data_IF_291293111067
#
_entry.id   IF_291293111067
#
_cell.length_a   1.000
_cell.length_b   1.000
_cell.length_c   1.000
_cell.angle_alpha   90.00
_cell.angle_beta   90.00
_cell.angle_gamma   90.00
#
_symmetry.space_group_name_H-M   'P 1'
#
loop_
_entity.id
_entity.type
_entity.pdbx_description
1 polymer ?
#
# COMPACT_ATOMS: atom_id res chain seq x y z
N UNK A 1 -18.24 -9.56 -8.37
CA UNK A 1 -17.20 -8.59 -7.65
C UNK A 1 -18.05 -8.55 -6.46
N UNK A 2 -17.53 -8.90 -5.55
CA UNK A 2 -17.98 -8.58 -3.94
C UNK A 2 -17.66 -6.89 -3.77
N UNK A 3 -18.57 -5.87 -3.27
CA UNK A 3 -18.50 -4.19 -2.96
C UNK A 3 -17.56 -4.52 -2.61
N UNK A 4 -16.54 -3.50 -2.53
CA UNK A 4 -15.37 -2.66 -1.74
C UNK A 4 -15.56 -1.70 -1.25
N UNK A 5 -14.90 -1.42 -0.36
CA UNK A 5 -14.83 0.11 0.52
C UNK A 5 -13.55 0.14 1.43
N UNK A 6 -13.52 0.72 2.04
CA UNK A 6 -11.89 1.61 2.66
C UNK A 6 -11.53 0.36 3.72
N UNK A 7 -10.30 0.04 4.30
CA UNK A 7 -10.41 -0.67 5.46
C UNK A 7 -10.23 0.01 6.52
N UNK A 8 -10.93 -0.64 7.25
CA UNK A 8 -10.95 -0.10 9.13
C UNK A 8 -9.15 -0.64 9.77
N UNK A 9 -9.58 -0.05 10.65
CA UNK A 9 -8.41 -0.16 11.53
C UNK A 9 -7.82 -1.38 11.83
N UNK A 10 -8.75 -2.50 12.18
CA UNK A 10 -8.42 -3.61 12.30
C UNK A 10 -7.65 -4.64 10.98
N UNK A 11 -8.11 -3.74 9.86
CA UNK A 11 -7.71 -4.72 8.57
C UNK A 11 -8.93 -4.99 7.59
N UNK A 12 -10.40 -4.79 8.26
CA UNK A 12 -11.54 -5.51 7.80
C UNK A 12 -12.02 -4.41 6.74
N UNK A 13 -12.40 -5.06 5.56
CA UNK A 13 -12.93 -4.26 4.29
C UNK A 13 -14.55 -3.28 4.82
N UNK A 14 -14.65 -2.52 4.50
CA UNK A 14 -16.32 -1.96 5.18
C UNK A 14 -16.94 -2.24 3.79
N UNK A 15 -18.16 -2.17 3.47
CA UNK A 15 -19.39 -1.94 2.51
C UNK A 15 -18.78 -0.28 2.05
N UNK A 16 -19.34 -0.66 0.51
CA UNK A 16 -18.92 0.39 -0.01
C UNK A 16 -20.39 1.10 0.08
N UNK A 17 -20.70 2.51 0.44
CA UNK A 17 -21.19 3.90 0.58
C UNK A 17 -21.38 4.83 -0.70
N UNK A 18 -22.67 5.30 -0.41
CA UNK A 18 -22.73 6.66 -1.86
C UNK A 18 -23.00 7.59 -0.71
N UNK A 19 -22.46 8.59 -1.13
CA UNK A 19 -20.84 9.22 -1.54
C UNK A 19 -20.14 8.47 -1.25
N UNK A 20 -19.08 8.26 -2.37
CA UNK A 20 -17.85 7.24 -1.84
C UNK A 20 -16.91 8.65 -1.59
N UNK A 21 -16.94 8.28 -0.39
CA UNK A 21 -15.49 9.50 0.59
C UNK A 21 -15.55 8.37 1.70
N UNK A 22 -14.25 8.57 1.74
CA UNK A 22 -13.88 8.05 3.12
C UNK A 22 -12.76 8.58 3.74
N UNK A 23 -12.47 8.98 5.10
CA UNK A 23 -11.81 9.62 5.49
C UNK A 23 -10.37 8.63 5.41
N UNK A 24 -9.34 9.04 5.27
CA UNK A 24 -7.64 8.03 5.24
C UNK A 24 -8.09 7.11 6.67
N UNK A 25 -7.72 5.78 6.33
CA UNK A 25 -7.28 4.74 7.40
C UNK A 25 -5.94 4.87 8.17
N UNK A 26 -5.93 5.02 9.73
CA UNK A 26 -4.56 4.79 9.80
C UNK A 26 -4.26 3.14 10.05
N UNK A 27 -2.94 2.66 9.78
CA UNK A 27 -2.28 1.58 10.74
C UNK A 27 -1.45 1.92 11.52
N UNK A 28 -1.67 1.94 12.63
CA UNK A 28 -0.46 2.10 13.87
C UNK A 28 -0.39 0.73 14.29
N UNK A 29 -1.12 -0.54 13.73
CA UNK A 29 -0.32 -1.99 14.49
C UNK A 29 0.22 -2.91 13.29
N UNK A 30 0.20 -4.01 13.62
CA UNK A 30 0.81 -4.59 12.51
C UNK A 30 -0.38 -5.56 11.49
N UNK A 31 -0.11 -5.50 10.66
CA UNK A 31 -1.62 -6.18 9.60
C UNK A 31 -0.91 -6.43 7.92
N UNK A 32 -1.09 -7.50 7.99
CA UNK A 32 -1.04 -8.15 6.54
C UNK A 32 -2.39 -8.44 5.65
N UNK A 33 -1.91 -8.60 4.58
CA UNK A 33 -2.64 -9.09 3.13
C UNK A 33 -2.23 -10.29 2.73
N UNK A 34 -3.20 -11.39 2.90
CA UNK A 34 -2.86 -12.71 1.99
C UNK A 34 -3.28 -12.84 0.51
N UNK A 35 -4.14 -12.03 0.21
CA UNK A 35 -5.23 -12.22 -0.98
C UNK A 35 -5.40 -11.00 -1.56
N UNK A 36 -6.14 -11.66 -3.16
CA UNK A 36 -6.89 -10.10 -3.84
C UNK A 36 -7.06 -9.12 -2.92
N UNK A 37 -7.10 -8.16 -2.82
CA UNK A 37 -8.03 -7.27 -2.00
C UNK A 37 -7.92 -5.93 -2.72
N UNK A 38 -9.35 -5.46 -2.88
CA UNK A 38 -9.48 -3.72 -3.52
C UNK A 38 -9.96 -3.09 -2.30
N UNK A 39 -9.19 -2.08 -2.66
CA UNK A 39 -9.10 -1.25 -1.21
C UNK A 39 -9.98 0.11 -1.89
N UNK A 40 -10.97 1.07 -1.66
CA UNK A 40 -11.41 2.01 -2.20
C UNK A 40 -11.35 3.69 -1.24
N UNK A 41 -10.49 3.22 -0.11
CA UNK A 41 -10.12 4.25 0.37
C UNK A 41 -8.31 4.77 0.43
N UNK A 42 -7.92 5.84 0.87
CA UNK A 42 -6.64 5.95 1.26
C UNK A 42 -5.80 5.29 2.32
N UNK A 43 -4.93 5.18 2.58
CA UNK A 43 -4.08 4.44 3.63
C UNK A 43 -2.81 5.67 4.28
N UNK A 44 -2.89 5.33 5.72
CA UNK A 44 -1.82 6.38 6.24
C UNK A 44 -1.13 5.24 7.33
N UNK A 45 0.25 4.93 7.13
CA UNK A 45 1.22 3.94 7.50
C UNK A 45 1.73 4.53 8.82
N UNK A 46 1.58 4.62 10.19
CA UNK A 46 2.87 5.48 10.98
C UNK A 46 2.61 5.40 12.27
N UNK A 47 2.90 5.59 13.43
CA UNK A 47 2.85 5.06 14.65
C UNK A 47 3.23 3.72 14.95
N UNK A 48 4.82 3.49 14.44
CA UNK A 48 5.26 1.99 14.23
C UNK A 48 4.60 0.74 13.68
N UNK A 49 3.06 1.37 13.11
CA UNK A 49 2.28 0.73 12.12
C UNK A 49 2.81 -0.30 10.95
N UNK A 50 2.85 -1.86 10.64
CA UNK A 50 2.95 -2.30 10.00
C UNK A 50 2.24 -2.90 8.80
N UNK A 51 2.20 -2.34 7.61
CA UNK A 51 1.10 -3.43 6.42
C UNK A 51 2.38 -4.57 5.93
N UNK A 52 2.38 -5.74 6.00
CA UNK A 52 2.72 -6.96 5.56
C UNK A 52 1.76 -7.24 4.11
N UNK A 53 2.37 -7.20 2.43
CA UNK A 53 1.76 -7.27 1.61
C UNK A 53 2.02 -8.12 0.74
N UNK A 54 1.22 -9.58 1.09
CA UNK A 54 1.55 -10.81 0.48
C UNK A 54 0.97 -11.49 -0.66
N UNK A 55 -0.55 -10.69 -1.18
CA UNK A 55 -1.21 -11.02 -2.11
C UNK A 55 -1.47 -9.49 -2.81
N UNK A 56 -1.91 -9.66 -3.70
CA UNK A 56 -2.43 -8.32 -4.30
C UNK A 56 -3.08 -7.40 -3.79
N UNK A 57 -2.72 -6.11 -3.53
CA UNK A 57 -4.00 -5.08 -3.24
C UNK A 57 -3.69 -3.62 -4.62
N UNK A 58 -5.05 -3.21 -4.57
CA UNK A 58 -5.53 -2.76 -5.93
C UNK A 58 -6.02 -1.75 -5.37
N UNK A 59 -6.10 -0.39 -5.69
CA UNK A 59 -6.45 0.47 -5.57
C UNK A 59 -7.38 1.19 -6.56
N UNK A 60 -8.58 2.25 -6.44
CA UNK A 60 -9.14 2.73 -7.26
C UNK A 60 -8.11 3.97 -8.26
N UNK A 61 -7.97 4.32 -9.22
CA UNK A 61 -7.50 5.42 -9.78
C UNK A 61 -7.05 6.46 -8.66
N UNK A 62 -6.08 6.94 -8.51
CA UNK A 62 -5.91 8.35 -7.44
C UNK A 62 -5.98 7.43 -5.79
N UNK A 63 -5.58 6.31 -5.50
CA UNK A 63 -5.88 5.82 -4.00
C UNK A 63 -4.36 6.41 -3.62
N UNK A 64 -4.38 6.58 -2.60
CA UNK A 64 -3.39 7.04 -1.84
C UNK A 64 -2.74 6.17 -0.56
N UNK A 65 -1.21 6.22 -0.55
CA UNK A 65 -0.53 5.57 0.42
C UNK A 65 0.40 6.85 1.04
N UNK A 66 0.12 7.25 2.53
CA UNK A 66 0.98 7.89 2.97
C UNK A 66 1.95 6.70 4.08
N UNK A 67 3.43 7.16 4.58
CA UNK A 67 3.78 6.21 5.37
C UNK A 67 5.19 7.26 5.74
N UNK A 68 4.97 7.38 7.35
CA UNK A 68 5.38 8.38 7.77
C UNK A 68 5.78 7.97 8.98
N UNK A 69 6.38 8.57 10.30
CA UNK A 69 6.74 8.57 11.64
C UNK A 69 6.46 7.05 12.70
N UNK A 70 7.88 6.02 11.62
CA UNK A 70 7.73 4.95 11.75
C UNK A 70 6.61 3.62 11.33
N UNK A 71 6.19 4.67 10.57
CA UNK A 71 5.12 3.57 9.64
C UNK A 71 6.14 2.71 8.39
N UNK A 72 5.75 1.64 8.32
CA UNK A 72 6.17 0.55 7.33
C UNK A 72 5.44 -0.06 6.80
N UNK A 73 5.81 0.30 5.34
CA UNK A 73 5.25 -0.83 4.22
C UNK A 73 6.12 -1.94 4.12
N UNK A 74 6.27 -3.16 3.79
CA UNK A 74 6.64 -4.21 3.15
C UNK A 74 6.06 -5.29 2.22
N UNK A 75 6.27 -5.51 0.88
CA UNK A 75 6.01 -6.02 -0.25
C UNK A 75 6.42 -6.96 0.03
N UNK A 76 5.99 -8.04 -0.23
CA UNK A 76 6.68 -9.91 0.28
C UNK A 76 6.79 -10.16 -1.24
N UNK A 77 7.50 -11.59 -1.21
CA UNK A 77 7.53 -11.72 -2.36
C UNK A 77 6.00 -12.67 -2.92
N UNK A 78 5.44 -12.21 -4.03
CA UNK A 78 4.31 -12.91 -4.84
C UNK A 78 3.30 -11.31 -4.80
N UNK A 79 3.57 -10.65 -3.61
CA UNK A 79 2.90 -9.22 -3.41
C UNK A 79 2.92 -8.33 -4.40
N UNK A 80 2.27 -7.75 -4.27
CA UNK A 80 1.37 -6.39 -5.77
C UNK A 80 0.68 -5.61 -4.62
N UNK A 81 1.06 -4.13 -4.73
CA UNK A 81 0.49 -3.22 -4.58
C UNK A 81 0.29 -2.24 -6.41
N UNK A 82 -0.81 -2.24 -6.67
CA UNK A 82 -1.46 -1.60 -7.95
C UNK A 82 -2.44 -0.46 -7.89
N UNK A 83 -2.35 0.23 -8.69
CA UNK A 83 -3.08 1.95 -8.86
C UNK A 83 -2.77 2.81 -8.00
N UNK A 84 -1.53 2.62 -6.92
CA UNK A 84 -1.89 3.83 -5.60
C UNK A 84 -0.41 5.30 -5.94
N UNK A 85 -0.61 5.96 -5.76
CA UNK A 85 0.23 6.69 -5.19
C UNK A 85 0.59 6.91 -4.13
N UNK A 86 2.22 6.61 -4.01
CA UNK A 86 2.45 6.06 -2.79
C UNK A 86 3.39 7.56 -2.47
N UNK A 87 3.65 8.03 -0.85
CA UNK A 87 4.03 8.91 -0.34
C UNK A 87 4.93 8.35 0.92
N UNK A 88 6.22 8.40 0.81
CA UNK A 88 6.96 7.93 1.92
C UNK A 88 7.85 8.97 2.58
N UNK A 89 7.29 9.96 4.12
CA UNK A 89 7.77 10.96 4.56
C UNK A 89 9.00 10.60 5.43
N UNK A 90 9.33 11.76 6.05
CA UNK A 90 10.56 11.24 7.03
C UNK A 90 10.52 10.39 7.79
N UNK A 91 11.14 9.72 8.26
CA UNK A 91 10.82 8.37 8.91
C UNK A 91 9.78 7.12 8.94
N UNK A 92 9.71 7.23 7.84
CA UNK A 92 9.01 6.17 7.19
C UNK A 92 9.79 5.52 6.00
N UNK A 93 8.68 4.47 6.09
CA UNK A 93 10.28 2.86 5.35
C UNK A 93 8.51 2.14 4.55
N UNK A 94 9.11 2.17 3.07
CA UNK A 94 8.69 1.27 2.24
C UNK A 94 9.50 0.02 1.91
N UNK A 95 9.23 -1.11 1.92
CA UNK A 95 10.39 -2.10 1.34
C UNK A 95 9.69 -2.91 0.44
N UNK A 96 10.61 -3.34 -0.51
CA UNK A 96 10.08 -4.34 -1.48
C UNK A 96 10.57 -5.15 -1.41
N UNK A 97 10.59 -6.64 -0.92
CA UNK A 97 11.03 -7.84 -0.71
C UNK A 97 10.48 -9.10 -1.02
N UNK A 98 10.96 -9.00 -2.50
CA UNK A 98 10.95 -10.47 -3.11
C UNK A 98 12.04 -11.51 -2.95
N UNK A 99 12.13 -12.41 -3.63
CA UNK A 99 13.19 -13.74 -3.51
C UNK A 99 14.02 -13.76 -5.01
N UNK A 100 14.72 -14.30 -5.23
CA UNK A 100 15.53 -14.85 -6.69
C UNK A 100 14.63 -15.56 -7.79
N UNK A 101 13.28 -15.97 -6.76
CA UNK A 101 12.56 -16.72 -8.02
C UNK A 101 11.28 -15.41 -8.55
N UNK A 102 11.42 -14.85 -7.63
CA UNK A 102 9.51 -13.95 -7.02
C UNK A 102 9.76 -12.39 -7.07
N UNK A 103 9.81 -11.45 -7.88
CA UNK A 103 9.68 -9.69 -7.18
C UNK A 103 8.89 -9.93 -6.31
N UNK A 104 8.81 -8.93 -5.48
CA UNK A 104 7.56 -8.06 -4.79
C UNK A 104 7.43 -6.98 -5.69
N UNK A 105 6.17 -6.33 -6.24
CA UNK A 105 5.94 -5.69 -7.21
C UNK A 105 5.30 -4.20 -6.78
N UNK A 106 5.29 -2.86 -7.19
CA UNK A 106 4.29 -1.96 -7.56
C UNK A 106 4.13 -1.72 -8.86
N UNK A 107 2.59 -1.49 -9.52
CA UNK A 107 2.56 -1.22 -10.51
C UNK A 107 1.84 -0.21 -10.49
N UNK A 108 2.21 1.35 -11.21
CA UNK A 108 1.66 2.44 -11.10
C UNK A 108 0.33 3.00 -11.97
N UNK A 109 -0.36 2.99 -12.13
CA UNK A 109 -1.16 3.32 -13.23
C UNK A 109 -0.29 4.85 -13.75
N UNK A 110 -1.14 5.02 -14.92
CA UNK A 110 -0.30 5.94 -15.70
C UNK A 110 0.05 7.69 -15.00
N UNK A 111 -0.75 7.72 -13.84
CA UNK A 111 -0.62 9.58 -13.29
C UNK A 111 0.03 9.06 -12.00
N UNK A 112 0.30 7.99 -11.47
CA UNK A 112 0.50 7.54 -9.58
C UNK A 112 1.83 7.84 -10.05
N UNK A 113 1.98 8.45 -9.06
CA UNK A 113 3.57 8.52 -8.68
C UNK A 113 4.30 8.14 -7.32
N UNK A 114 5.39 7.81 -6.84
CA UNK A 114 5.99 7.18 -5.72
C UNK A 114 6.80 8.38 -5.17
N UNK A 115 6.86 9.11 -4.29
CA UNK A 115 7.84 9.87 -3.68
C UNK A 115 8.25 9.79 -2.46
N UNK A 116 9.66 9.24 -2.35
CA UNK A 116 10.36 9.11 -1.33
C UNK A 116 11.14 10.24 -0.57
N UNK A 117 10.48 10.61 0.08
CA UNK A 117 11.08 12.63 1.23
C UNK A 117 12.41 11.99 1.67
N UNK A 118 13.03 13.24 1.49
CA UNK A 118 14.30 13.28 2.96
C UNK A 118 13.93 12.60 4.06
N UNK A 119 14.89 11.95 4.28
CA UNK A 119 14.67 11.14 5.74
C UNK A 119 14.02 10.03 5.92
N UNK A 120 13.14 9.86 4.69
CA UNK A 120 12.18 8.77 4.36
C UNK A 120 13.29 7.02 3.78
N UNK A 121 12.93 5.86 4.36
CA UNK A 121 13.43 4.56 3.63
C UNK A 121 12.92 3.91 2.71
N UNK A 122 13.85 3.80 1.78
CA UNK A 122 13.20 3.08 0.45
C UNK A 122 13.94 1.50 0.58
N UNK A 123 13.74 0.88 0.43
CA UNK A 123 14.55 -0.66 0.25
C UNK A 123 14.06 -1.81 -1.20
N UNK A 124 15.08 -2.01 -1.89
CA UNK A 124 14.37 -2.75 -3.02
C UNK A 124 14.98 -3.68 -2.79
N UNK A 125 14.54 -5.11 -2.61
CA UNK A 125 15.40 -6.48 -2.32
C UNK A 125 14.58 -7.36 -3.42
N UNK A 126 14.79 -7.54 -4.40
CA UNK A 126 14.14 -8.11 -5.57
C UNK A 126 13.06 -7.46 -5.68
N UNK A 127 13.14 -6.80 -5.81
CA UNK A 127 11.42 -5.75 -6.10
C UNK A 127 11.57 -5.04 -7.00
N UNK A 128 10.56 -4.86 -7.89
CA UNK A 128 10.03 -4.21 -9.58
C UNK A 128 9.14 -3.15 -9.45
N UNK A 129 8.83 -2.01 -9.80
CA UNK A 129 8.31 -0.53 -10.13
C UNK A 129 8.22 -0.79 -11.58
N UNK A 130 6.82 -0.94 -12.24
CA UNK A 130 5.98 -1.42 -13.46
C UNK A 130 5.44 -0.06 -13.44
N UNK A 131 5.53 0.69 -14.56
CA UNK A 131 4.38 1.72 -14.84
C UNK A 131 3.50 0.62 -16.16
N UNK A 132 2.20 1.23 -16.06
CA UNK A 132 1.25 0.28 -16.92
C UNK A 132 0.73 1.32 -17.98
N UNK A 133 0.53 1.65 -19.19
CA UNK A 133 0.05 2.37 -19.49
C UNK A 133 -1.10 2.25 -20.11
#
# INVERSE_FOLDING_TARGET
MKTLGPMDIYGNIDTLTSPVVYSPTTINTHKWYYYDTHLFGNLNIESNGHLEIIGNVFFPRNGQITIKNGGKITVRENGLIKNANIKVEAGGTLILQGSQSVNAILEKGPNDEIVIENGAIFECMYGEIKQIN
#
